data_IF_408866518842
#
_entry.id   IF_408866518842
#
_cell.length_a   1.000
_cell.length_b   1.000
_cell.length_c   1.000
_cell.angle_alpha   90.00
_cell.angle_beta   90.00
_cell.angle_gamma   90.00
#
_symmetry.space_group_name_H-M   'P 1'
#
loop_
_entity.id
_entity.type
_entity.pdbx_description
1 polymer ?
#
# COMPACT_ATOMS: atom_id res chain seq x y z
N UNK A 1 -11.64 15.39 -38.87
CA UNK A 1 -10.99 14.13 -39.15
C UNK A 1 -9.62 14.27 -39.35
N UNK A 2 -8.64 14.56 -38.60
CA UNK A 2 -7.52 14.03 -38.55
C UNK A 2 -7.14 12.20 -38.18
N UNK A 3 -7.28 11.56 -39.61
CA UNK A 3 -7.43 10.14 -39.28
C UNK A 3 -6.06 9.08 -39.21
N UNK A 4 -6.70 8.05 -38.36
CA UNK A 4 -5.78 6.73 -38.30
C UNK A 4 -5.03 6.60 -36.66
N UNK A 5 -5.32 7.39 -35.70
CA UNK A 5 -4.46 7.10 -34.43
C UNK A 5 -5.76 8.00 -33.72
N UNK A 6 -5.48 6.92 -32.55
CA UNK A 6 -6.61 7.80 -31.08
C UNK A 6 -5.92 7.93 -30.82
N UNK A 7 -5.45 8.97 -29.98
CA UNK A 7 -4.43 9.35 -28.70
C UNK A 7 -5.33 9.69 -26.95
N UNK A 8 -5.04 8.74 -26.42
CA UNK A 8 -5.53 9.16 -24.60
C UNK A 8 -3.96 9.27 -23.77
N UNK A 9 -3.99 11.05 -23.61
CA UNK A 9 -3.16 11.59 -23.06
C UNK A 9 -3.75 11.76 -21.51
N UNK A 10 -2.40 11.91 -20.64
CA UNK A 10 -2.47 12.60 -18.94
C UNK A 10 -1.43 13.27 -18.83
N UNK A 11 -1.30 14.25 -18.22
CA UNK A 11 -0.18 15.07 -17.73
C UNK A 11 -0.19 15.16 -16.52
N UNK A 12 1.06 15.70 -15.71
CA UNK A 12 1.21 15.91 -14.19
C UNK A 12 2.67 16.24 -13.78
N UNK A 13 2.21 16.12 -12.29
CA UNK A 13 3.45 16.19 -11.65
C UNK A 13 3.63 14.76 -10.64
N UNK A 14 5.27 14.40 -10.69
CA UNK A 14 5.20 13.58 -9.55
C UNK A 14 6.15 13.88 -8.71
N UNK A 15 6.39 13.00 -7.58
CA UNK A 15 7.67 13.31 -6.46
C UNK A 15 7.92 14.59 -5.87
N UNK A 16 6.43 15.22 -5.90
CA UNK A 16 6.07 16.77 -5.15
C UNK A 16 6.62 16.15 -3.70
N UNK A 17 7.30 16.61 -3.07
CA UNK A 17 7.71 16.28 -1.27
C UNK A 17 6.98 17.29 -0.39
N UNK A 18 5.45 17.05 -0.07
CA UNK A 18 5.55 17.94 1.29
C UNK A 18 5.46 17.51 2.34
N UNK A 19 5.45 18.56 3.75
CA UNK A 19 5.40 18.14 4.89
C UNK A 19 4.44 18.75 5.58
N UNK A 20 3.71 18.56 6.56
CA UNK A 20 2.54 18.93 7.24
C UNK A 20 3.13 19.18 8.80
N UNK A 21 2.93 20.05 9.72
CA UNK A 21 2.86 19.71 11.05
C UNK A 21 1.83 20.43 11.51
N UNK A 22 1.21 19.67 12.42
CA UNK A 22 -0.27 20.06 13.22
C UNK A 22 0.39 20.20 14.44
N UNK A 23 0.81 21.71 14.94
CA UNK A 23 1.08 22.15 16.24
C UNK A 23 -0.24 21.40 17.33
N UNK A 24 -0.28 20.83 18.60
CA UNK A 24 -1.60 20.97 19.20
C UNK A 24 -0.56 20.78 20.63
N UNK A 25 -1.50 21.39 21.63
CA UNK A 25 -0.75 21.01 22.77
C UNK A 25 -0.23 19.58 23.26
N UNK A 26 0.72 19.58 24.24
CA UNK A 26 0.93 18.09 24.88
C UNK A 26 -0.53 17.70 25.30
N UNK A 27 -0.97 18.11 26.08
CA UNK A 27 -2.39 17.40 27.08
C UNK A 27 -3.34 17.39 25.81
N UNK A 28 -3.30 17.34 24.05
CA UNK A 28 -4.47 16.54 23.15
C UNK A 28 -3.72 16.08 22.41
N UNK A 29 -2.82 15.43 22.63
CA UNK A 29 -1.47 15.00 22.21
C UNK A 29 -0.20 15.01 21.35
N UNK A 30 -0.22 16.39 21.73
CA UNK A 30 0.97 16.99 21.10
C UNK A 30 1.13 17.03 19.42
N UNK A 31 2.23 17.46 18.72
CA UNK A 31 2.52 18.09 17.78
C UNK A 31 1.98 16.68 16.44
N UNK A 32 1.14 17.04 15.26
CA UNK A 32 1.24 15.63 14.63
C UNK A 32 2.06 16.03 13.27
N UNK A 33 2.79 15.39 13.01
CA UNK A 33 3.88 16.12 11.70
C UNK A 33 2.90 14.51 10.07
N UNK A 34 3.38 14.83 9.42
CA UNK A 34 2.66 14.01 8.30
C UNK A 34 4.21 14.25 7.19
N UNK A 35 4.80 13.36 6.39
CA UNK A 35 5.73 13.77 5.23
C UNK A 35 4.85 12.69 3.94
N UNK A 36 4.85 13.48 2.85
CA UNK A 36 3.95 13.07 1.64
C UNK A 36 4.87 12.91 0.23
N UNK A 37 4.71 12.02 -0.77
CA UNK A 37 5.57 12.08 -1.44
C UNK A 37 4.68 11.96 -2.79
N UNK A 38 4.09 13.38 -3.06
CA UNK A 38 2.53 13.44 -3.59
C UNK A 38 2.78 13.39 -5.37
N UNK A 39 2.11 12.62 -6.16
CA UNK A 39 2.19 12.68 -7.38
C UNK A 39 0.33 12.91 -7.78
N UNK A 40 0.15 13.86 -8.88
CA UNK A 40 -0.67 14.33 -9.21
C UNK A 40 -0.73 14.17 -10.95
N UNK A 41 -2.25 13.05 -11.32
CA UNK A 41 -1.69 13.47 -13.01
C UNK A 41 -3.47 13.61 -13.48
N UNK A 42 -3.85 14.34 -14.76
CA UNK A 42 -4.59 14.78 -14.53
C UNK A 42 -5.21 14.66 -16.10
N UNK A 43 -6.40 13.80 -16.57
CA UNK A 43 -6.74 13.91 -17.96
C UNK A 43 -7.19 14.94 -18.24
N UNK A 44 -7.67 15.88 -19.43
CA UNK A 44 -7.87 16.76 -19.95
C UNK A 44 -7.81 16.94 -21.35
N UNK A 45 -9.44 17.86 -21.55
CA UNK A 45 -9.05 18.37 -23.40
C UNK A 45 -7.96 19.29 -23.73
N UNK A 46 -6.83 18.83 -24.06
CA UNK A 46 -5.68 19.67 -24.36
C UNK A 46 -4.96 18.74 -25.64
N UNK A 47 -5.72 18.49 -26.76
CA UNK A 47 -5.37 17.66 -28.05
C UNK A 47 -4.76 18.92 -28.65
N UNK A 48 -4.52 19.92 -28.63
CA UNK A 48 -4.27 20.75 -29.85
C UNK A 48 -2.13 21.30 -28.52
N UNK A 49 -2.12 20.82 -27.85
CA UNK A 49 -1.14 21.17 -27.27
C UNK A 49 0.10 19.78 -27.92
N UNK A 50 -0.56 18.21 -28.29
CA UNK A 50 -0.15 17.26 -28.95
C UNK A 50 0.05 17.50 -30.35
N UNK A 51 -0.47 18.26 -30.76
CA UNK A 51 -1.33 18.44 -32.56
C UNK A 51 -0.39 19.50 -33.35
N UNK A 52 -0.71 20.92 -32.91
CA UNK A 52 -0.81 22.46 -32.77
C UNK A 52 -0.06 23.08 -32.18
N UNK A 53 1.12 22.91 -31.41
CA UNK A 53 2.04 23.61 -30.22
C UNK A 53 1.29 25.00 -29.27
N UNK A 54 -0.25 24.49 -29.01
CA UNK A 54 -1.33 25.30 -28.23
C UNK A 54 -1.40 24.49 -27.00
N UNK A 55 -1.13 25.63 -25.83
CA UNK A 55 -0.53 25.16 -24.48
C UNK A 55 -1.68 25.67 -23.78
N UNK A 56 -2.43 26.54 -24.22
CA UNK A 56 -4.03 27.56 -23.68
C UNK A 56 -4.66 26.35 -22.88
N UNK A 57 -4.93 25.43 -22.82
CA UNK A 57 -5.23 24.95 -22.23
C UNK A 57 -4.66 23.60 -21.13
N UNK A 58 -3.69 23.83 -21.17
CA UNK A 58 -2.90 23.03 -20.14
C UNK A 58 -2.59 23.46 -18.73
N UNK A 59 -2.71 22.54 -17.97
CA UNK A 59 -2.76 23.22 -16.10
C UNK A 59 -0.83 23.07 -15.94
N UNK A 60 0.09 24.00 -16.53
CA UNK A 60 1.14 23.50 -16.13
C UNK A 60 1.64 22.97 -14.70
N UNK A 61 2.42 21.97 -15.32
CA UNK A 61 3.11 21.13 -13.97
C UNK A 61 3.57 21.73 -12.44
N UNK A 62 4.32 22.83 -12.72
CA UNK A 62 4.70 23.92 -11.96
C UNK A 62 3.13 24.16 -10.78
N UNK A 63 2.15 24.68 -11.59
CA UNK A 63 1.08 25.06 -10.83
C UNK A 63 0.53 23.48 -10.01
N UNK A 64 0.74 22.87 -10.89
CA UNK A 64 0.23 21.68 -10.08
C UNK A 64 0.65 21.52 -8.83
N UNK A 65 2.48 21.30 -8.50
CA UNK A 65 3.01 21.20 -7.41
C UNK A 65 2.83 22.69 -6.98
N UNK A 66 2.18 23.60 -7.26
CA UNK A 66 2.43 24.94 -6.10
C UNK A 66 0.82 24.94 -5.62
N UNK A 67 -0.27 23.83 -6.39
CA UNK A 67 -1.76 23.94 -5.58
C UNK A 67 -1.38 22.84 -4.31
N UNK A 68 -0.33 21.56 -4.61
CA UNK A 68 -0.03 20.29 -3.61
C UNK A 68 0.40 21.02 -2.16
N UNK A 69 1.24 22.44 -2.13
CA UNK A 69 1.36 23.29 -1.33
C UNK A 69 0.52 23.68 -0.55
N UNK A 70 -0.81 24.72 -1.42
CA UNK A 70 -1.35 25.47 -0.92
C UNK A 70 -2.58 24.59 -0.58
N UNK A 71 -3.15 23.78 -1.39
CA UNK A 71 -4.10 22.54 -0.35
C UNK A 71 -3.32 22.42 1.36
N UNK A 72 -1.94 21.69 0.85
CA UNK A 72 -1.51 21.31 2.12
C UNK A 72 -1.89 22.35 3.56
N UNK A 73 -1.65 23.56 2.90
CA UNK A 73 -1.29 24.71 3.75
C UNK A 73 -2.93 25.22 4.69
N UNK A 74 -4.28 24.59 3.51
CA UNK A 74 -5.45 25.00 4.02
C UNK A 74 -5.70 24.39 4.51
N UNK A 75 -5.32 22.83 4.52
CA UNK A 75 -5.76 22.04 5.45
C UNK A 75 -5.30 21.78 6.93
N UNK A 76 -6.49 23.04 7.93
CA UNK A 76 -5.94 23.67 9.14
C UNK A 76 -6.16 22.81 10.36
N UNK A 77 -7.19 21.62 9.90
CA UNK A 77 -7.19 19.95 11.12
C UNK A 77 -6.78 19.21 10.10
N UNK A 78 -6.41 18.52 11.26
CA UNK A 78 -5.29 16.78 11.08
C UNK A 78 -6.34 16.10 10.24
N UNK A 79 -6.03 15.92 8.79
CA UNK A 79 -6.73 14.93 7.61
C UNK A 79 -5.60 13.70 7.37
N UNK A 80 -6.00 12.53 6.98
CA UNK A 80 -5.79 11.47 5.86
C UNK A 80 -4.83 11.93 4.78
N UNK A 81 -3.88 10.99 4.10
CA UNK A 81 -3.48 11.20 3.13
C UNK A 81 -4.59 10.88 2.16
N UNK A 82 -5.55 9.71 1.84
CA UNK A 82 -6.51 10.11 1.10
C UNK A 82 -7.33 10.86 1.18
N UNK A 83 -7.86 11.61 2.14
CA UNK A 83 -8.99 12.81 2.54
C UNK A 83 -7.72 14.41 1.21
N UNK A 84 -6.20 13.77 1.85
CA UNK A 84 -6.03 15.38 1.44
C UNK A 84 -5.24 14.90 -0.09
N UNK A 85 -5.68 13.62 -1.17
CA UNK A 85 -6.08 12.96 -2.64
C UNK A 85 -7.43 13.55 -2.87
N UNK A 86 -8.07 13.14 -2.14
CA UNK A 86 -10.00 13.35 -2.58
C UNK A 86 -9.87 15.13 -2.43
N UNK A 87 -9.66 15.95 -1.89
CA UNK A 87 -9.39 17.25 -1.95
C UNK A 87 -8.44 17.60 -2.55
N UNK A 88 -7.16 17.04 -3.56
CA UNK A 88 -6.57 17.81 -4.65
C UNK A 88 -7.40 17.11 -5.79
N UNK A 89 -7.77 16.11 -5.74
CA UNK A 89 -8.38 15.35 -6.75
C UNK A 89 -9.96 16.47 -8.09
N UNK A 90 -10.35 16.13 -6.32
CA UNK A 90 -11.72 17.87 -6.72
C UNK A 90 -11.18 19.10 -6.71
N UNK A 91 -10.17 19.32 -6.54
CA UNK A 91 -9.93 21.03 -6.94
C UNK A 91 -9.43 20.59 -8.36
N UNK A 92 -8.78 20.05 -9.13
CA UNK A 92 -8.57 19.99 -10.33
C UNK A 92 -9.66 19.49 -10.93
N UNK A 93 -10.66 18.57 -11.30
CA UNK A 93 -11.33 18.62 -11.35
C UNK A 93 -13.20 19.19 -11.41
N UNK A 94 -12.79 20.19 -10.46
CA UNK A 94 -14.29 21.28 -10.07
C UNK A 94 -13.00 22.43 -10.59
N UNK A 95 -12.45 23.10 -10.68
CA UNK A 95 -11.94 24.39 -11.03
C UNK A 95 -11.67 24.27 -12.31
N UNK A 96 -11.04 23.40 -13.16
CA UNK A 96 -10.44 23.39 -14.33
C UNK A 96 -11.19 22.91 -15.62
N UNK A 97 -12.38 23.58 -16.53
CA UNK A 97 -13.13 23.20 -17.01
C UNK A 97 -12.91 21.77 -18.02
N UNK A 98 -11.48 22.23 -18.25
CA UNK A 98 -11.09 21.04 -19.25
C UNK A 98 -10.67 19.88 -18.86
N UNK A 99 -10.60 19.65 -17.49
CA UNK A 99 -9.72 18.80 -16.66
C UNK A 99 -11.27 17.66 -16.31
N UNK A 100 -11.09 16.64 -16.74
CA UNK A 100 -11.78 15.11 -16.99
C UNK A 100 -12.21 14.39 -15.83
N UNK A 101 -10.58 14.11 -15.13
CA UNK A 101 -10.22 13.05 -14.08
C UNK A 101 -8.42 13.50 -13.84
N UNK A 102 -8.56 13.23 -12.37
CA UNK A 102 -7.04 13.59 -11.59
C UNK A 102 -7.65 12.30 -10.81
N UNK A 103 -6.15 11.61 -10.82
CA UNK A 103 -5.66 10.75 -10.49
C UNK A 103 -4.29 10.92 -9.08
N UNK A 104 -4.77 10.74 -8.06
CA UNK A 104 -3.38 11.56 -7.08
C UNK A 104 -2.72 9.84 -6.06
N UNK A 105 -1.55 9.79 -6.49
CA UNK A 105 -1.12 8.74 -5.67
C UNK A 105 -0.04 9.76 -4.69
N UNK A 106 -0.20 9.06 -3.38
CA UNK A 106 0.11 9.37 -2.44
C UNK A 106 1.11 8.54 -1.50
N UNK A 107 2.37 8.46 -1.43
CA UNK A 107 3.27 7.53 -0.11
C UNK A 107 3.80 8.47 0.88
N UNK A 108 3.55 7.76 1.98
CA UNK A 108 3.86 8.33 3.31
C UNK A 108 5.57 8.28 3.26
N UNK A 109 6.07 9.57 3.74
CA UNK A 109 7.61 8.82 4.56
C UNK A 109 7.09 8.20 6.12
N UNK A 110 7.31 7.19 6.48
CA UNK A 110 6.54 6.58 8.14
C UNK A 110 6.86 7.35 9.18
N UNK A 111 6.47 8.41 9.71
CA UNK A 111 7.13 9.21 10.66
C UNK A 111 6.91 8.61 12.21
N UNK A 112 7.12 7.50 13.38
CA UNK A 112 6.71 7.38 14.14
C UNK A 112 7.07 8.00 15.16
N UNK A 113 5.80 8.22 16.08
CA UNK A 113 6.18 8.69 17.15
C UNK A 113 6.94 7.92 18.16
N UNK A 114 8.20 8.67 19.06
CA UNK A 114 8.93 8.06 19.63
C UNK A 114 8.27 7.64 21.30
N UNK A 115 8.47 6.75 21.95
CA UNK A 115 8.27 6.52 23.39
C UNK A 115 9.70 7.37 24.22
N UNK A 116 9.71 7.69 24.90
CA UNK A 116 10.57 7.73 26.25
C UNK A 116 9.79 8.24 27.44
N UNK A 117 10.50 7.16 28.57
CA UNK A 117 9.99 6.98 30.32
C UNK A 117 8.65 6.48 30.10
N UNK A 118 8.59 5.19 28.92
CA UNK A 118 7.26 4.52 28.72
C UNK A 118 5.75 5.56 28.49
N UNK A 119 6.37 7.22 28.02
CA UNK A 119 5.06 7.91 27.60
C UNK A 119 5.65 8.59 26.18
N UNK A 120 4.57 8.10 25.20
CA UNK A 120 4.73 9.56 23.78
C UNK A 120 5.37 10.35 24.05
N UNK A 121 6.04 11.22 22.90
CA UNK A 121 6.70 12.54 23.04
C UNK A 121 5.79 12.96 22.07
N UNK A 122 5.89 14.66 22.41
CA UNK A 122 4.80 15.08 22.47
C UNK A 122 5.16 16.13 20.89
N UNK A 123 6.41 16.00 20.35
CA UNK A 123 6.81 16.39 18.79
C UNK A 123 8.10 15.56 18.36
N UNK A 124 8.47 14.30 18.75
CA UNK A 124 9.77 13.72 18.58
C UNK A 124 9.40 12.40 18.50
N UNK A 125 9.74 12.21 16.73
CA UNK A 125 9.90 11.04 15.36
C UNK A 125 10.53 10.31 15.31
N UNK A 126 10.66 9.09 15.00
CA UNK A 126 11.93 8.63 14.29
C UNK A 126 11.21 8.05 13.24
N UNK A 127 11.87 7.77 11.99
CA UNK A 127 11.59 6.96 10.60
C UNK A 127 11.12 5.39 10.83
N UNK A 128 9.88 5.49 10.80
CA UNK A 128 9.61 3.73 10.64
C UNK A 128 9.52 2.99 9.05
N UNK A 129 9.56 2.06 9.30
CA UNK A 129 10.27 1.17 7.90
C UNK A 129 8.73 0.73 7.02
N UNK A 130 7.10 0.74 7.19
CA UNK A 130 6.25 0.44 6.54
C UNK A 130 6.03 1.77 5.79
N UNK A 131 5.94 1.76 4.55
CA UNK A 131 4.98 2.61 4.00
C UNK A 131 3.44 2.66 3.90
N UNK A 132 2.21 3.84 3.87
CA UNK A 132 1.41 4.27 4.36
C UNK A 132 1.40 4.54 2.65
N UNK A 133 0.51 4.03 1.57
CA UNK A 133 0.35 4.77 0.31
C UNK A 133 -0.94 4.18 -0.35
N UNK A 134 -1.51 5.63 -0.85
CA UNK A 134 -3.19 6.05 -1.23
C UNK A 134 -3.11 6.56 -2.69
N UNK A 135 -3.64 5.83 -3.64
CA UNK A 135 -4.25 6.69 -5.09
C UNK A 135 -5.73 6.75 -5.17
N UNK A 136 -5.97 7.54 -5.03
CA UNK A 136 -7.41 8.39 -5.17
C UNK A 136 -7.98 8.93 -6.65
N UNK A 137 -8.79 8.53 -7.48
CA UNK A 137 -9.11 8.92 -8.88
C UNK A 137 -10.07 10.06 -8.37
N UNK A 138 -10.54 10.86 -8.95
CA UNK A 138 -11.46 11.86 -9.38
C UNK A 138 -11.88 12.48 -10.61
N UNK A 139 -13.44 11.35 -10.91
CA UNK A 139 -13.56 12.34 -12.39
C UNK A 139 -14.40 13.63 -11.94
N UNK A 140 -14.59 14.13 -13.58
CA UNK A 140 -15.30 15.53 -13.11
C UNK A 140 -17.18 15.23 -12.73
N UNK A 141 -17.23 14.16 -13.33
CA UNK A 141 -18.64 13.42 -12.75
C UNK A 141 -19.12 13.70 -11.50
N UNK A 142 -17.91 13.20 -10.90
CA UNK A 142 -17.93 12.86 -9.11
C UNK A 142 -17.97 11.76 -9.06
N UNK A 143 -17.62 10.75 -10.15
CA UNK A 143 -17.31 9.37 -9.71
C UNK A 143 -15.33 9.57 -9.32
N UNK A 144 -15.58 8.32 -8.13
CA UNK A 144 -14.68 7.76 -7.06
C UNK A 144 -14.19 7.25 -7.02
N UNK A 145 -12.84 6.81 -6.76
CA UNK A 145 -11.69 5.24 -6.65
C UNK A 145 -11.36 5.66 -5.15
N UNK A 146 -10.98 4.99 -4.36
CA UNK A 146 -9.92 5.39 -3.34
C UNK A 146 -9.66 3.89 -3.41
N UNK A 147 -7.91 3.89 -3.54
CA UNK A 147 -7.58 2.21 -2.37
C UNK A 147 -6.48 2.88 -1.90
N UNK A 148 -6.17 1.93 -0.22
CA UNK A 148 -4.72 2.51 0.15
C UNK A 148 -4.37 1.51 0.32
N UNK A 149 -3.28 1.30 1.08
CA UNK A 149 -2.17 0.32 0.99
C UNK A 149 -1.14 0.66 1.70
N UNK A 150 -0.24 -1.01 1.60
CA UNK A 150 1.26 -1.05 3.08
C UNK A 150 2.02 -1.78 1.93
N UNK A 151 2.95 -0.82 2.15
CA UNK A 151 4.59 -1.68 1.52
C UNK A 151 5.56 -2.00 2.44
N UNK A 152 6.81 -2.67 2.20
CA UNK A 152 7.81 -2.81 2.89
C UNK A 152 7.28 -3.44 4.42
N UNK A 153 6.35 -3.78 4.80
CA UNK A 153 6.18 -4.91 5.63
C UNK A 153 6.13 -6.23 6.20
N UNK A 154 7.51 -6.48 6.15
CA UNK A 154 8.71 -7.29 6.31
C UNK A 154 8.22 -8.25 7.74
N UNK A 155 7.68 -9.83 7.26
CA UNK A 155 7.03 -10.92 8.46
C UNK A 155 8.08 -12.29 8.10
N UNK A 156 8.29 -12.70 9.19
CA UNK A 156 9.36 -13.73 9.40
C UNK A 156 8.57 -14.64 10.64
N UNK A 157 8.26 -16.09 9.95
CA UNK A 157 8.41 -17.09 11.28
C UNK A 157 9.06 -18.06 11.27
N UNK A 158 10.14 -18.89 11.94
CA UNK A 158 10.93 -19.73 12.10
C UNK A 158 10.26 -21.13 11.95
N UNK A 159 8.85 -21.08 12.22
CA UNK A 159 8.11 -22.95 12.45
C UNK A 159 6.67 -22.52 11.61
N UNK A 160 6.01 -23.73 11.79
CA UNK A 160 4.90 -23.25 11.52
C UNK A 160 3.94 -22.81 10.38
N UNK A 161 5.40 -23.95 9.15
CA UNK A 161 5.34 -23.34 7.95
C UNK A 161 5.65 -24.80 6.83
N UNK A 162 5.13 -25.58 6.11
CA UNK A 162 5.11 -26.60 5.29
C UNK A 162 5.33 -26.14 4.08
N UNK A 163 5.53 -27.23 2.94
CA UNK A 163 5.09 -27.35 1.35
C UNK A 163 5.48 -28.96 1.24
N UNK A 164 4.17 -29.62 0.70
CA UNK A 164 4.10 -31.02 0.76
C UNK A 164 3.61 -30.84 -0.28
N UNK A 165 3.37 -32.17 -1.10
CA UNK A 165 2.24 -32.22 -2.34
C UNK A 165 1.85 -31.61 -3.49
N UNK A 166 3.04 -31.06 -3.71
CA UNK A 166 3.01 -30.51 -5.35
C UNK A 166 3.37 -30.81 -6.76
N UNK A 167 3.01 -30.39 -7.67
CA UNK A 167 3.14 -31.07 -8.41
C UNK A 167 4.46 -31.59 -9.22
N UNK A 168 4.88 -33.14 -9.38
CA UNK A 168 5.56 -33.70 -9.47
C UNK A 168 5.99 -33.97 -11.19
N UNK A 169 7.38 -33.51 -11.44
CA UNK A 169 7.37 -33.47 -13.20
C UNK A 169 9.10 -33.74 -13.33
N UNK A 170 9.32 -33.68 -14.25
CA UNK A 170 10.92 -33.98 -14.82
C UNK A 170 11.62 -32.99 -14.37
N UNK A 171 11.06 -31.52 -13.70
CA UNK A 171 12.03 -30.37 -13.35
C UNK A 171 12.16 -30.65 -11.60
N UNK A 172 11.25 -31.05 -11.13
CA UNK A 172 11.42 -31.32 -9.84
C UNK A 172 12.56 -31.47 -8.45
N UNK A 173 13.04 -30.26 -8.53
CA UNK A 173 14.27 -31.05 -7.57
C UNK A 173 13.72 -30.86 -5.86
N UNK A 174 13.18 -30.04 -5.33
CA UNK A 174 12.86 -29.34 -4.48
C UNK A 174 12.01 -30.85 -3.73
N UNK A 175 12.85 -31.01 -2.14
CA UNK A 175 11.28 -32.44 -1.40
C UNK A 175 10.41 -31.43 -0.87
N UNK A 176 9.52 -32.59 -0.95
CA UNK A 176 8.23 -31.86 0.30
C UNK A 176 9.13 -31.46 1.55
N UNK A 177 9.00 -30.61 2.83
CA UNK A 177 8.92 -30.46 3.13
C UNK A 177 7.17 -30.34 4.78
N UNK A 178 8.07 -30.55 5.98
CA UNK A 178 6.81 -30.08 6.59
C UNK A 178 7.07 -28.77 7.72
N UNK A 179 8.38 -28.64 8.19
CA UNK A 179 9.17 -27.58 8.85
C UNK A 179 9.98 -26.68 7.99
N UNK A 180 9.81 -25.32 7.86
CA UNK A 180 10.31 -24.49 7.15
C UNK A 180 9.99 -23.03 7.72
N UNK A 181 11.45 -22.51 7.82
CA UNK A 181 11.23 -20.92 7.98
C UNK A 181 10.23 -20.26 7.18
N UNK A 182 9.50 -19.32 7.15
CA UNK A 182 8.80 -18.41 5.72
C UNK A 182 8.39 -17.20 6.32
N UNK A 183 9.24 -16.35 5.37
CA UNK A 183 9.87 -14.90 5.13
C UNK A 183 8.75 -14.59 3.92
N UNK A 184 8.51 -13.18 4.62
CA UNK A 184 7.65 -12.32 3.06
C UNK A 184 8.15 -10.83 3.46
N UNK A 185 8.03 -9.82 2.35
CA UNK A 185 7.76 -8.86 2.38
C UNK A 185 6.07 -8.15 1.78
N UNK A 186 5.33 -8.04 2.90
CA UNK A 186 3.74 -8.03 2.55
C UNK A 186 3.61 -6.94 1.75
N UNK A 187 3.21 -6.67 0.55
CA UNK A 187 2.20 -5.46 -0.09
C UNK A 187 0.95 -5.91 -0.05
N UNK A 188 -0.03 -4.90 0.04
CA UNK A 188 -1.55 -5.01 0.04
C UNK A 188 -2.32 -3.80 -0.22
N UNK A 189 -2.87 -3.43 -1.02
CA UNK A 189 -3.80 -2.76 -1.80
C UNK A 189 -5.31 -3.22 -1.65
N UNK A 190 -5.76 -2.35 -0.56
CA UNK A 190 -7.42 -2.28 -1.02
C UNK A 190 -8.30 -1.42 -1.18
N UNK A 191 -9.36 -1.17 -1.56
CA UNK A 191 -10.47 -0.60 -2.24
C UNK A 191 -11.43 -0.58 -1.13
N UNK A 192 -11.85 0.91 -0.88
CA UNK A 192 -12.99 1.21 -0.45
C UNK A 192 -14.07 1.09 -1.06
N UNK A 193 -15.47 1.26 -0.43
CA UNK A 193 -17.00 1.29 -1.51
C UNK A 193 -17.65 2.42 -1.78
N UNK A 194 -16.64 3.25 -1.81
CA UNK A 194 -17.56 4.96 -2.59
C UNK A 194 -16.80 4.52 -4.16
N UNK A 195 -17.88 5.01 -4.81
CA UNK A 195 -18.38 5.21 -5.89
C UNK A 195 -18.38 6.53 -6.33
N UNK A 196 -19.06 7.24 -5.76
CA UNK A 196 -19.34 8.93 -6.16
C UNK A 196 -18.50 9.55 -4.70
N UNK A 197 -17.85 11.05 -4.97
CA UNK A 197 -17.94 11.68 -3.99
C UNK A 197 -18.89 11.77 -2.59
N UNK A 198 -19.95 12.42 -3.27
CA UNK A 198 -21.54 12.42 -2.52
C UNK A 198 -21.36 11.30 -1.54
N UNK A 199 -20.92 9.88 -1.37
CA UNK A 199 -21.24 9.01 -0.59
C UNK A 199 -20.26 9.04 0.44
N UNK A 200 -19.21 9.78 0.48
CA UNK A 200 -18.16 9.99 1.73
C UNK A 200 -18.91 10.83 2.66
N UNK A 201 -18.67 10.14 3.67
CA UNK A 201 -18.74 11.21 5.35
C UNK A 201 -19.31 12.60 5.00
N UNK A 202 -20.36 13.43 6.09
CA UNK A 202 -19.61 14.86 6.43
C UNK A 202 -18.44 14.64 7.31
N UNK A 203 -18.20 13.80 8.31
CA UNK A 203 -17.40 13.61 9.25
C UNK A 203 -16.08 13.00 8.44
N UNK A 204 -14.76 13.20 9.15
CA UNK A 204 -13.60 12.49 8.51
C UNK A 204 -13.62 11.02 8.50
N UNK A 205 -13.42 10.18 7.58
CA UNK A 205 -13.32 8.95 7.56
C UNK A 205 -11.82 8.66 8.23
N UNK A 206 -11.61 7.61 9.55
CA UNK A 206 -10.49 7.28 9.78
C UNK A 206 -9.68 6.14 9.11
N UNK A 207 -8.91 6.33 7.93
CA UNK A 207 -8.61 5.89 7.11
C UNK A 207 -6.77 5.45 7.72
N UNK A 208 -6.84 6.92 8.54
CA UNK A 208 -5.65 6.16 8.70
C UNK A 208 -5.72 5.00 10.32
N UNK A 209 -6.69 5.13 10.87
CA UNK A 209 -6.89 3.67 11.77
C UNK A 209 -7.06 2.42 10.60
N UNK A 210 -8.10 2.86 9.36
CA UNK A 210 -7.99 1.51 8.99
C UNK A 210 -6.79 0.89 8.31
N UNK A 211 -5.60 1.47 8.25
CA UNK A 211 -4.73 1.63 7.93
C UNK A 211 -4.05 0.70 9.12
N UNK A 212 -3.88 1.18 10.06
CA UNK A 212 -3.08 0.62 11.63
C UNK A 212 -4.16 -1.07 11.85
N UNK A 213 -5.22 -1.16 11.35
CA UNK A 213 -6.38 -1.97 11.51
C UNK A 213 -5.95 -3.39 10.83
N UNK A 214 -5.79 -2.86 9.62
CA UNK A 214 -5.31 -3.43 8.46
C UNK A 214 -4.15 -4.44 8.61
N UNK A 215 -3.06 -3.78 8.98
CA UNK A 215 -1.41 -4.42 9.30
C UNK A 215 -1.79 -4.90 10.47
N UNK A 216 -2.42 -4.75 11.85
CA UNK A 216 -2.57 -5.47 12.68
C UNK A 216 -3.69 -7.06 11.76
N UNK A 217 -4.69 -6.84 11.59
CA UNK A 217 -5.17 -8.30 11.23
C UNK A 217 -4.16 -9.03 10.65
N UNK A 218 -3.70 -8.05 9.22
CA UNK A 218 -2.74 -8.91 8.26
C UNK A 218 -1.34 -10.14 9.61
N UNK A 219 -0.80 -8.94 10.30
CA UNK A 219 -0.06 -9.84 11.28
C UNK A 219 -0.37 -10.89 12.21
N UNK A 220 -1.51 -11.09 12.69
CA UNK A 220 -2.18 -11.82 13.59
C UNK A 220 -2.61 -12.83 12.70
N UNK A 221 -3.39 -12.91 11.54
CA UNK A 221 -3.52 -13.93 10.86
C UNK A 221 -1.85 -14.92 10.19
N UNK A 222 -1.08 -14.17 9.82
CA UNK A 222 0.24 -14.85 9.76
C UNK A 222 1.02 -15.45 10.58
N UNK A 223 0.75 -14.91 11.98
CA UNK A 223 1.17 -15.22 12.94
C UNK A 223 0.63 -16.71 13.92
N UNK A 224 -0.82 -16.10 14.21
CA UNK A 224 -1.14 -17.09 15.09
C UNK A 224 -1.40 -16.54 16.47
N UNK A 225 -2.11 -17.59 17.55
CA UNK A 225 -1.78 -16.99 18.64
C UNK A 225 -0.08 -17.09 19.37
N UNK A 226 0.09 -16.40 20.33
CA UNK A 226 1.93 -15.75 20.28
C UNK A 226 2.32 -17.31 20.45
N UNK A 227 1.53 -18.39 21.75
CA UNK A 227 2.68 -19.38 22.35
C UNK A 227 2.76 -20.84 21.28
N UNK A 228 1.47 -20.98 20.36
CA UNK A 228 1.30 -21.99 19.22
C UNK A 228 1.83 -21.59 17.96
N UNK A 229 1.73 -20.76 17.39
CA UNK A 229 1.06 -20.22 16.13
C UNK A 229 -0.07 -20.71 15.82
N UNK A 230 0.15 -20.25 14.01
CA UNK A 230 -0.73 -21.56 13.00
C UNK A 230 -0.18 -21.97 11.99
N UNK A 231 -0.08 -23.39 11.59
CA UNK A 231 0.18 -23.74 10.38
C UNK A 231 -0.07 -23.16 9.70
N UNK A 232 1.11 -22.95 8.27
CA UNK A 232 0.95 -22.17 6.84
C UNK A 232 1.61 -23.53 5.69
N UNK A 233 0.42 -24.07 5.11
CA UNK A 233 0.80 -25.51 3.94
C UNK A 233 1.09 -24.90 3.22
N UNK A 234 1.38 -23.48 2.41
CA UNK A 234 1.33 -22.84 1.47
C UNK A 234 1.39 -21.32 2.02
N UNK A 235 2.02 -20.25 0.96
CA UNK A 235 1.85 -18.84 1.25
C UNK A 235 0.95 -18.42 0.71
N UNK A 236 0.09 -19.06 -0.70
CA UNK A 236 -1.23 -19.08 -1.62
C UNK A 236 -2.44 -19.47 -0.20
N UNK A 237 -2.23 -20.25 0.56
CA UNK A 237 -3.37 -20.33 1.51
C UNK A 237 -3.04 -18.80 2.84
N UNK A 238 -2.28 -18.88 3.43
CA UNK A 238 -1.93 -17.67 4.10
C UNK A 238 -2.43 -16.68 3.73
N UNK A 239 -1.85 -16.03 2.56
CA UNK A 239 -2.45 -14.96 1.67
C UNK A 239 -3.78 -14.51 1.47
N UNK A 240 -4.29 -15.96 1.15
CA UNK A 240 -6.10 -16.09 0.98
C UNK A 240 -6.54 -15.70 2.62
N UNK A 241 -6.09 -16.28 3.54
CA UNK A 241 -6.60 -16.52 4.73
C UNK A 241 -6.38 -14.85 5.36
N UNK A 242 -5.30 -13.90 5.31
CA UNK A 242 -4.47 -12.56 5.52
C UNK A 242 -6.08 -11.66 5.10
N UNK A 243 -6.14 -12.32 3.40
CA UNK A 243 -7.21 -10.81 2.77
C UNK A 243 -8.84 -11.28 2.85
N UNK A 244 -8.54 -12.87 3.71
CA UNK A 244 -10.48 -12.57 3.61
C UNK A 244 -10.50 -12.51 5.36
N UNK A 245 -9.58 -12.34 6.07
CA UNK A 245 -9.94 -11.83 7.33
C UNK A 245 -9.50 -10.25 7.67
N UNK A 246 -8.72 -9.70 6.76
CA UNK A 246 -9.60 -8.01 6.11
C UNK A 246 -10.81 -7.98 5.57
N UNK A 247 -10.98 -8.72 4.92
CA UNK A 247 -12.88 -8.86 4.55
C UNK A 247 -13.93 -9.06 5.61
N UNK A 248 -13.64 -9.94 6.15
CA UNK A 248 -14.53 -10.22 6.95
C UNK A 248 -14.67 -9.29 8.08
N UNK A 249 -13.67 -8.42 8.77
CA UNK A 249 -13.50 -7.73 9.43
C UNK A 249 -14.07 -5.87 9.46
N UNK A 250 -13.41 -5.86 8.30
CA UNK A 250 -13.96 -4.24 7.72
C UNK A 250 -14.72 -4.62 6.49
N UNK A 251 -16.35 -4.23 7.16
CA UNK A 251 -17.42 -4.26 5.74
C UNK A 251 -17.04 -2.82 4.63
N UNK A 252 -16.12 -2.07 5.31
CA UNK A 252 -15.77 -0.74 4.54
C UNK A 252 -15.05 -0.67 3.45
N UNK A 253 -14.31 -2.32 3.68
CA UNK A 253 -13.47 -2.71 2.37
C UNK A 253 -14.39 -3.01 1.23
N UNK A 254 -14.08 -3.05 -0.11
CA UNK A 254 -14.97 -4.27 -0.96
C UNK A 254 -13.78 -5.17 -1.55
N UNK A 255 -12.71 -4.63 -1.52
CA UNK A 255 -11.54 -5.85 -2.01
C UNK A 255 -10.04 -5.16 -1.93
N UNK A 256 -9.30 -6.27 -1.52
CA UNK A 256 -7.86 -6.16 -1.46
C UNK A 256 -7.03 -7.33 -1.83
N UNK A 257 -5.78 -7.10 -2.70
CA UNK A 257 -4.81 -7.02 -3.36
C UNK A 257 -3.40 -7.24 -2.71
N UNK A 258 -3.40 -8.46 -2.11
CA UNK A 258 -1.84 -9.40 -1.81
C UNK A 258 -0.58 -9.69 -2.34
N UNK A 259 0.36 -9.27 -2.32
CA UNK A 259 1.22 -9.95 -3.02
C UNK A 259 2.58 -10.15 -1.80
N UNK A 260 2.91 -11.27 -1.83
CA UNK A 260 4.26 -11.94 -0.94
C UNK A 260 5.22 -12.84 -1.35
N UNK A 261 6.55 -11.90 -1.72
CA UNK A 261 7.32 -12.81 -1.67
C UNK A 261 7.71 -13.96 -0.84
N UNK A 262 8.10 -14.97 -1.48
CA UNK A 262 8.60 -16.26 -0.54
C UNK A 262 10.37 -15.79 -0.30
N UNK A 263 10.60 -14.94 0.62
CA UNK A 263 12.01 -14.61 1.02
C UNK A 263 12.62 -16.22 1.21
N UNK A 264 13.75 -16.66 0.92
CA UNK A 264 14.34 -17.97 1.57
C UNK A 264 15.53 -17.77 2.35
N UNK A 265 15.10 -18.97 3.02
CA UNK A 265 16.09 -18.83 4.77
C UNK A 265 16.53 -20.59 3.92
N UNK A 266 17.59 -21.22 3.85
CA UNK A 266 18.13 -22.09 3.24
C UNK A 266 18.67 -23.01 3.87
N UNK A 267 18.49 -24.09 4.62
CA UNK A 267 19.57 -25.09 5.47
C UNK A 267 20.95 -24.96 4.94
N UNK A 268 22.04 -24.70 5.72
CA UNK A 268 23.55 -24.90 5.60
C UNK A 268 23.85 -25.97 5.88
N UNK A 269 24.09 -26.86 4.59
CA UNK A 269 24.86 -28.00 4.72
C UNK A 269 26.13 -27.60 4.11
N UNK A 270 27.43 -28.07 4.62
CA UNK A 270 28.42 -27.90 4.06
C UNK A 270 29.24 -29.42 4.02
N UNK A 271 30.49 -29.63 2.95
CA UNK A 271 31.10 -30.55 2.98
C UNK A 271 30.41 -31.97 1.70
N UNK A 272 30.62 -32.65 1.63
CA UNK A 272 30.26 -33.76 0.76
C UNK A 272 29.23 -34.61 1.95
N UNK A 273 28.66 -36.04 0.83
CA UNK A 273 27.61 -36.46 1.41
C UNK A 273 28.40 -37.69 2.51
N UNK A 274 29.61 -37.88 1.97
CA UNK A 274 30.73 -39.03 2.65
C UNK A 274 31.30 -37.85 3.46
N UNK A 275 31.55 -36.81 3.83
CA UNK A 275 32.61 -35.91 4.80
C UNK A 275 31.92 -34.92 5.26
N UNK A 276 30.32 -34.76 5.34
CA UNK A 276 29.97 -33.38 6.41
C UNK A 276 31.32 -32.75 7.02
N UNK A 277 31.06 -31.51 6.97
CA UNK A 277 31.87 -30.54 7.72
C UNK A 277 30.56 -29.98 8.93
N UNK A 278 29.48 -29.96 7.96
CA UNK A 278 28.67 -29.36 8.90
C UNK A 278 26.99 -29.83 7.66
N UNK A 279 26.55 -30.53 9.12
CA UNK A 279 25.19 -31.15 9.32
C UNK A 279 24.16 -29.51 9.79
N UNK A 280 22.66 -29.64 8.91
CA UNK A 280 21.97 -28.50 9.36
C UNK A 280 21.45 -29.22 10.38
N UNK A 281 21.01 -28.57 11.88
CA UNK A 281 20.40 -29.23 12.82
C UNK A 281 19.47 -27.90 12.85
N UNK A 282 18.60 -27.64 12.18
CA UNK A 282 17.45 -26.81 12.47
C UNK A 282 18.10 -25.16 12.69
N UNK A 283 19.38 -24.68 12.91
CA UNK A 283 19.88 -23.55 13.76
C UNK A 283 20.05 -22.70 12.45
N UNK A 284 21.37 -23.16 11.67
CA UNK A 284 21.90 -22.07 10.53
C UNK A 284 21.72 -21.91 9.19
N UNK A 285 20.79 -20.98 8.82
CA UNK A 285 20.02 -20.53 7.22
C UNK A 285 21.27 -19.72 6.45
N UNK A 286 20.99 -20.06 5.27
CA UNK A 286 21.37 -18.55 4.27
C UNK A 286 20.13 -17.82 3.90
N UNK A 287 20.44 -16.85 4.55
CA UNK A 287 19.05 -15.94 3.83
C UNK A 287 19.83 -15.43 2.33
N UNK A 288 18.41 -15.67 1.54
CA UNK A 288 18.56 -15.10 0.24
C UNK A 288 17.06 -14.12 -0.08
N UNK A 289 16.97 -13.24 -0.84
CA UNK A 289 15.98 -12.94 -1.40
C UNK A 289 15.69 -13.08 -2.76
N UNK A 290 17.57 -13.80 -3.53
CA UNK A 290 17.55 -13.80 -5.01
C UNK A 290 17.80 -15.25 -5.71
N UNK A 291 17.02 -15.69 -5.92
CA UNK A 291 15.67 -15.87 -6.87
C UNK A 291 14.89 -15.87 -5.60
N UNK A 292 13.47 -15.46 -5.36
CA UNK A 292 12.43 -15.97 -4.73
C UNK A 292 11.10 -16.33 -5.80
N UNK A 293 10.42 -16.92 -4.88
CA UNK A 293 8.82 -17.14 -5.50
C UNK A 293 7.86 -16.04 -5.33
N UNK A 294 7.20 -15.21 -6.42
CA UNK A 294 6.48 -14.08 -6.17
C UNK A 294 5.12 -15.21 -6.14
N UNK A 295 3.99 -14.71 -4.98
CA UNK A 295 2.92 -15.52 -5.16
C UNK A 295 2.03 -14.16 -4.73
N UNK A 296 0.60 -14.08 -5.59
CA UNK A 296 -0.45 -12.95 -5.30
C UNK A 296 -1.68 -13.25 -5.31
N UNK A 297 -2.82 -12.36 -4.81
CA UNK A 297 -3.68 -12.61 -5.16
C UNK A 297 -4.70 -11.11 -4.97
N UNK A 298 -5.94 -11.22 -5.80
CA UNK A 298 -6.89 -10.28 -5.45
C UNK A 298 -8.41 -10.91 -4.58
N UNK A 299 -8.69 -10.58 -3.51
CA UNK A 299 -10.38 -11.26 -3.26
C UNK A 299 -11.16 -10.38 -2.80
N UNK A 300 -11.98 -10.06 -3.55
CA UNK A 300 -13.29 -8.96 -3.98
C UNK A 300 -14.39 -9.72 -3.44
N UNK A 301 -14.86 -9.01 -2.53
CA UNK A 301 -17.01 -9.27 -2.28
C UNK A 301 -17.41 -9.34 -3.24
N UNK A 302 -18.70 -10.83 -3.23
CA UNK A 302 -18.94 -10.71 -4.88
C UNK A 302 -19.85 -9.23 -5.36
N UNK A 303 -19.66 -9.44 -6.11
CA UNK A 303 -20.50 -7.87 -6.40
C UNK A 303 -21.91 -8.44 -6.46
N UNK A 304 -23.07 -7.70 -5.35
CA UNK A 304 -24.68 -7.71 -5.68
C UNK A 304 -24.81 -7.44 -7.07
N UNK A 305 -25.52 -8.49 -7.54
CA UNK A 305 -26.38 -7.95 -9.03
C UNK A 305 -27.86 -7.63 -8.68
N UNK A 306 -27.52 -6.12 -8.72
CA UNK A 306 -28.58 -5.98 -8.22
C UNK A 306 -29.49 -5.79 -10.10
#
# INVERSE_FOLDING_TARGET
MAGKFELQGRHGKSRVRVSRVWRRPAAAGGHVIVEWSVAVSVVSDCLPSYTSSDNSAIVATDSIKNTVYVKGKECTEVVSMEEFAVILGRHFTSLYPQVSEATVTIVERPWERVVVDGKPHSHGFKVGVEKHSTEVIVKKSGSLLINSGIQGYSLLKTTQSGFEGFVTDRYRLLPDTRERIVATEVTAWWRYPFEHVSQLPSKPFCFTQRYQDVKKVLSETFFGPPDVGVYSPSVQNTLYLMAKEVLMRFPDISSIQVRMPNLHFLPVNLGSKENPLVKFADDVYLPTDEPHGTIEATLSRPMSKL
#
